data_IF_080999922812
#
_entry.id   IF_080999922812
#
_cell.length_a   1.000
_cell.length_b   1.000
_cell.length_c   1.000
_cell.angle_alpha   90.00
_cell.angle_beta   90.00
_cell.angle_gamma   90.00
#
_symmetry.space_group_name_H-M   'P 1'
#
loop_
_entity.id
_entity.type
_entity.pdbx_description
1 polymer ?
#
# COMPACT_ATOMS: atom_id res chain seq x y z
N UNK A 1 -9.41 -8.59 -19.29
CA UNK A 1 -7.85 -8.33 -19.80
C UNK A 1 -7.41 -7.37 -18.77
N UNK A 2 -6.25 -7.41 -18.27
CA UNK A 2 -5.39 -6.78 -17.18
C UNK A 2 -4.15 -6.01 -18.51
N UNK A 3 -4.57 -4.07 -18.70
CA UNK A 3 -3.33 -3.67 -19.61
C UNK A 3 -2.84 -2.70 -18.45
N UNK A 4 -1.41 -2.44 -19.24
CA UNK A 4 -0.82 -2.34 -18.33
C UNK A 4 0.82 -1.82 -19.11
N UNK A 5 1.87 -0.70 -19.27
CA UNK A 5 2.72 -0.49 -20.16
C UNK A 5 3.69 -1.43 -19.55
N UNK A 6 4.64 -1.77 -20.82
CA UNK A 6 5.44 -2.52 -20.81
C UNK A 6 6.68 -2.72 -19.87
N UNK A 7 6.58 -1.06 -19.32
CA UNK A 7 7.62 -0.93 -18.43
C UNK A 7 7.44 -1.90 -17.03
N UNK A 8 6.49 -1.86 -16.56
CA UNK A 8 5.77 -2.68 -15.94
C UNK A 8 5.72 -2.39 -14.61
N UNK A 9 6.46 -1.19 -13.77
CA UNK A 9 6.80 -0.81 -12.84
C UNK A 9 8.14 -1.02 -12.50
N UNK A 10 9.18 -1.42 -13.70
CA UNK A 10 10.40 -1.46 -13.57
C UNK A 10 11.34 -0.43 -13.16
N UNK A 11 12.43 -0.28 -12.52
CA UNK A 11 13.51 0.04 -11.30
C UNK A 11 12.70 1.15 -10.33
N UNK A 12 11.46 0.51 -10.19
CA UNK A 12 10.81 1.18 -9.04
C UNK A 12 10.96 0.21 -7.79
N UNK A 13 11.12 0.97 -6.49
CA UNK A 13 11.61 0.13 -5.05
C UNK A 13 9.76 0.26 -4.42
N UNK A 14 9.61 -0.63 -4.56
CA UNK A 14 8.03 -0.41 -3.70
C UNK A 14 8.40 -1.46 -2.09
N UNK A 15 8.54 -0.21 -0.93
CA UNK A 15 8.25 -0.59 0.15
C UNK A 15 7.10 -1.55 1.14
N UNK A 16 6.77 -2.10 1.06
CA UNK A 16 5.85 -2.71 2.09
C UNK A 16 6.00 -2.66 3.63
N UNK A 17 5.15 -1.46 3.99
CA UNK A 17 5.11 -1.52 5.46
C UNK A 17 3.94 -2.55 5.95
N UNK A 18 4.51 -3.88 6.60
CA UNK A 18 3.70 -4.64 6.81
C UNK A 18 3.89 -5.34 7.96
N UNK A 19 2.84 -6.43 7.91
CA UNK A 19 3.82 -7.74 8.56
C UNK A 19 4.68 -8.96 8.04
N UNK A 20 5.88 -8.58 7.11
CA UNK A 20 6.37 -9.30 6.64
C UNK A 20 6.27 -9.79 5.39
N UNK A 21 7.03 -10.22 4.62
CA UNK A 21 6.44 -10.99 3.28
C UNK A 21 7.42 -12.21 3.22
N UNK A 22 6.92 -13.53 2.55
CA UNK A 22 7.57 -14.61 2.21
C UNK A 22 8.18 -14.74 0.97
N UNK A 23 9.70 -14.29 1.33
CA UNK A 23 10.10 -13.08 -0.11
C UNK A 23 10.65 -14.47 -1.19
N UNK A 24 10.30 -16.12 -1.19
CA UNK A 24 10.48 -16.67 -1.84
C UNK A 24 9.53 -16.91 -2.60
N UNK A 25 8.14 -16.73 -2.56
CA UNK A 25 6.99 -16.83 -3.46
C UNK A 25 7.44 -16.63 -4.80
N UNK A 26 6.15 -17.50 -5.64
CA UNK A 26 6.88 -17.15 -7.19
C UNK A 26 6.40 -16.44 -7.58
N UNK A 27 5.82 -15.72 -7.32
CA UNK A 27 4.90 -14.34 -7.49
C UNK A 27 5.99 -13.31 -7.37
N UNK A 28 7.02 -13.35 -6.93
CA UNK A 28 8.12 -12.39 -6.72
C UNK A 28 9.76 -13.06 -7.65
N UNK A 29 9.68 -13.96 -7.80
CA UNK A 29 10.74 -13.89 -8.88
C UNK A 29 12.16 -13.57 -8.53
N UNK A 30 12.44 -13.43 -7.00
CA UNK A 30 13.34 -12.93 -6.60
C UNK A 30 13.82 -11.32 -6.64
N UNK A 31 12.50 -10.63 -6.99
CA UNK A 31 12.70 -9.44 -6.82
C UNK A 31 12.13 -8.48 -5.05
N UNK A 32 11.63 -9.44 -4.77
CA UNK A 32 11.43 -9.34 -3.25
C UNK A 32 12.80 -9.51 -2.08
N UNK A 33 12.97 -8.60 -1.31
CA UNK A 33 14.33 -8.20 -0.68
C UNK A 33 13.66 -8.17 0.73
N UNK A 34 14.37 -8.35 1.60
CA UNK A 34 14.57 -7.82 3.00
C UNK A 34 14.88 -6.75 3.37
N UNK A 35 14.50 -5.91 3.70
CA UNK A 35 14.31 -4.25 4.44
C UNK A 35 15.45 -4.45 5.99
N UNK A 36 14.27 -4.23 6.66
CA UNK A 36 14.61 -4.52 7.87
C UNK A 36 13.05 -4.75 8.91
N UNK A 37 13.40 -5.01 10.37
CA UNK A 37 12.22 -5.47 11.06
C UNK A 37 12.65 -4.45 12.46
N UNK A 38 11.13 -3.76 12.83
CA UNK A 38 10.97 -3.32 13.53
C UNK A 38 9.90 -3.16 14.59
N UNK A 39 9.09 -4.32 14.64
CA UNK A 39 8.27 -5.00 15.82
C UNK A 39 9.04 -5.78 16.93
N UNK A 40 9.09 -5.85 17.92
CA UNK A 40 8.98 -6.83 19.12
C UNK A 40 9.10 -8.05 18.74
N UNK A 41 10.29 -9.26 18.57
CA UNK A 41 9.62 -10.22 18.58
C UNK A 41 9.36 -10.88 17.04
N UNK A 42 9.12 -10.45 16.35
CA UNK A 42 8.97 -10.67 14.82
C UNK A 42 10.18 -11.26 14.04
N UNK A 43 10.32 -12.84 14.86
CA UNK A 43 11.14 -13.44 13.80
C UNK A 43 11.22 -13.35 12.38
N UNK A 44 12.36 -13.63 11.78
CA UNK A 44 12.09 -13.36 10.19
C UNK A 44 11.54 -14.63 9.65
N UNK A 45 10.88 -15.98 10.06
CA UNK A 45 10.31 -16.97 9.30
C UNK A 45 9.09 -17.22 10.16
N UNK A 46 8.45 -15.96 11.33
CA UNK A 46 7.23 -16.12 11.98
C UNK A 46 6.43 -15.26 10.59
N UNK A 47 5.86 -15.52 9.70
CA UNK A 47 5.21 -14.10 8.68
C UNK A 47 3.69 -14.43 8.94
N UNK A 48 3.27 -13.44 8.94
CA UNK A 48 1.83 -13.63 8.54
C UNK A 48 1.55 -13.03 7.31
N UNK A 49 0.30 -14.09 6.44
CA UNK A 49 -0.43 -13.69 5.07
C UNK A 49 -0.50 -12.17 5.12
N UNK A 50 -0.66 -11.44 5.15
CA UNK A 50 -1.12 -10.36 5.05
C UNK A 50 -0.07 -8.99 4.09
N UNK A 51 0.89 -9.02 4.69
CA UNK A 51 2.27 -8.45 4.27
C UNK A 51 3.04 -9.00 2.71
N UNK A 52 2.72 -10.35 2.86
CA UNK A 52 2.59 -11.15 1.53
C UNK A 52 1.71 -10.60 0.21
N UNK A 53 0.40 -10.94 0.87
CA UNK A 53 -0.83 -10.79 0.25
C UNK A 53 -0.40 -9.37 -0.38
N UNK A 54 -0.47 -8.32 0.12
CA UNK A 54 -0.54 -6.73 0.02
C UNK A 54 0.46 -6.78 -1.36
N UNK A 55 2.17 -7.02 -0.82
CA UNK A 55 3.40 -7.06 -1.59
C UNK A 55 2.85 -7.64 -3.05
N UNK A 56 2.29 -9.08 -3.14
CA UNK A 56 1.53 -9.42 -4.58
C UNK A 56 0.72 -8.90 -5.12
N UNK A 57 -0.11 -8.22 -4.78
CA UNK A 57 -1.41 -7.45 -5.53
C UNK A 57 -0.39 -5.68 -5.94
N UNK A 58 0.78 -5.67 -5.32
CA UNK A 58 1.02 -4.25 -5.44
C UNK A 58 2.29 -4.65 -6.95
N UNK A 59 2.74 -5.51 -6.56
CA UNK A 59 3.78 -6.27 -7.58
C UNK A 59 4.53 -7.26 -8.05
N UNK A 60 3.23 -8.45 -7.74
CA UNK A 60 3.25 -10.00 -7.96
C UNK A 60 3.53 -10.23 -9.38
N UNK A 61 4.10 -11.20 -10.53
CA UNK A 61 4.04 -11.30 -11.79
C UNK A 61 2.51 -12.24 -12.34
N UNK A 62 2.14 -12.10 -11.67
CA UNK A 62 0.54 -12.70 -12.50
C UNK A 62 -0.48 -11.87 -11.60
N UNK A 63 -0.81 -11.93 -10.18
CA UNK A 63 -1.79 -10.63 -9.41
C UNK A 63 -1.39 -9.58 -9.34
N UNK A 64 -0.36 -8.84 -9.63
CA UNK A 64 0.14 -7.58 -9.51
C UNK A 64 0.25 -6.68 -10.57
N UNK A 65 -0.03 -5.10 -9.69
CA UNK A 65 -0.43 -4.04 -10.72
C UNK A 65 1.13 -3.62 -11.70
N UNK A 66 2.47 -3.59 -10.68
CA UNK A 66 3.71 -2.97 -11.30
C UNK A 66 4.65 -4.78 -11.11
N UNK A 67 4.45 -5.35 -11.95
CA UNK A 67 5.16 -6.63 -12.30
C UNK A 67 6.36 -6.78 -12.44
N UNK A 68 7.34 -5.42 -12.75
CA UNK A 68 8.67 -5.96 -12.64
C UNK A 68 9.60 -4.69 -11.70
N UNK A 69 8.38 -4.02 -10.43
CA UNK A 69 8.69 -3.70 -9.77
C UNK A 69 9.64 -4.41 -8.47
N UNK A 70 11.14 -3.70 -8.13
CA UNK A 70 11.62 -4.01 -6.66
C UNK A 70 10.34 -4.49 -5.80
N UNK A 71 10.12 -5.49 -4.89
CA UNK A 71 9.92 -5.26 -3.28
C UNK A 71 10.47 -4.95 -2.17
N UNK A 72 10.31 -4.37 -1.10
CA UNK A 72 11.49 -4.42 -0.11
C UNK A 72 10.42 -4.66 0.66
N UNK A 73 10.72 -5.51 1.82
CA UNK A 73 9.79 -6.08 3.19
C UNK A 73 10.35 -5.06 4.26
N UNK A 74 9.28 -3.82 4.77
CA UNK A 74 9.81 -3.56 6.12
C UNK A 74 8.50 -3.90 6.88
N UNK A 75 9.14 -4.49 7.71
CA UNK A 75 8.24 -5.12 9.02
C UNK A 75 8.10 -4.58 10.11
N UNK A 76 6.87 -4.23 10.58
CA UNK A 76 6.34 -3.22 11.35
C UNK A 76 5.45 -4.00 12.70
N UNK A 77 4.72 -5.42 12.05
CA UNK A 77 3.87 -5.84 12.30
C UNK A 77 4.47 -7.14 12.66
N UNK A 78 3.96 -8.10 13.87
CA UNK A 78 4.23 -9.57 14.13
C UNK A 78 3.50 -10.31 13.25
N UNK A 79 3.68 -12.07 13.37
CA UNK A 79 2.73 -12.65 12.90
C UNK A 79 1.33 -12.53 13.29
N UNK A 80 1.08 -12.14 14.44
CA UNK A 80 -0.43 -11.94 14.90
C UNK A 80 -1.19 -10.43 14.16
N UNK A 81 -0.38 -9.95 13.22
CA UNK A 81 -0.92 -8.42 12.96
C UNK A 81 -0.81 -7.39 13.98
N UNK A 82 0.09 -7.64 15.27
CA UNK A 82 0.39 -6.73 16.20
C UNK A 82 1.50 -5.99 16.19
N UNK A 83 1.82 -4.31 16.33
CA UNK A 83 2.79 -3.52 16.09
C UNK A 83 2.24 -2.40 17.11
N UNK A 84 3.07 -1.65 17.47
CA UNK A 84 3.24 0.01 18.25
C UNK A 84 3.55 1.02 16.88
N UNK A 85 2.76 2.40 17.16
CA UNK A 85 2.57 3.72 16.44
C UNK A 85 4.49 3.80 16.21
N UNK A 86 5.45 3.42 17.39
CA UNK A 86 6.60 3.98 17.74
C UNK A 86 7.38 2.80 15.97
N UNK A 87 6.62 1.64 16.26
CA UNK A 87 7.31 0.72 14.76
C UNK A 87 7.06 0.97 13.57
N UNK A 88 5.81 1.80 13.42
CA UNK A 88 5.05 2.25 12.35
C UNK A 88 6.41 3.31 11.70
N UNK A 89 6.57 4.11 13.22
CA UNK A 89 7.00 5.33 12.51
C UNK A 89 9.06 5.15 12.31
N UNK A 90 9.44 3.88 12.97
CA UNK A 90 10.66 3.49 13.01
C UNK A 90 11.09 3.02 11.43
N UNK A 91 9.91 1.69 11.01
CA UNK A 91 9.87 1.68 9.60
C UNK A 91 10.06 2.77 8.63
N UNK A 92 9.32 3.54 9.00
CA UNK A 92 9.02 5.01 7.77
C UNK A 92 10.42 5.35 7.80
N UNK A 93 11.21 5.54 9.39
CA UNK A 93 12.04 6.44 9.26
C UNK A 93 13.05 5.49 8.74
N UNK A 94 13.42 4.22 8.53
CA UNK A 94 14.14 3.30 7.59
C UNK A 94 14.02 3.35 6.16
N UNK A 95 12.67 3.54 5.70
CA UNK A 95 12.59 4.20 4.09
C UNK A 95 12.76 5.01 3.89
N UNK A 96 12.99 6.29 4.41
CA UNK A 96 13.67 7.29 4.51
C UNK A 96 15.33 7.34 3.86
N UNK A 97 15.70 7.14 5.17
CA UNK A 97 16.96 6.58 5.13
C UNK A 97 17.55 5.79 4.02
N UNK A 98 16.76 4.55 3.64
CA UNK A 98 17.17 3.39 2.57
C UNK A 98 17.20 4.50 1.58
N UNK A 99 16.01 5.77 1.13
CA UNK A 99 15.77 6.33 0.09
C UNK A 99 16.85 7.37 0.11
N UNK A 100 17.24 8.43 0.91
CA UNK A 100 18.15 9.26 1.01
C UNK A 100 19.59 8.69 0.59
N UNK A 101 20.05 7.34 0.85
CA UNK A 101 21.07 6.76 0.82
C UNK A 101 21.36 6.07 0.02
N UNK A 102 20.51 5.92 -1.12
CA UNK A 102 20.43 4.78 -2.27
C UNK A 102 20.52 5.42 -3.71
N UNK A 103 21.23 4.77 -4.38
CA UNK A 103 21.17 5.40 -5.55
C UNK A 103 19.60 5.42 -7.02
N UNK A 104 19.05 4.66 -6.65
CA UNK A 104 17.39 4.20 -6.93
C UNK A 104 16.69 5.44 -5.65
N UNK A 105 16.12 6.89 -6.61
CA UNK A 105 14.86 7.36 -6.07
C UNK A 105 13.82 7.33 -6.44
N UNK A 106 13.50 6.34 -7.23
CA UNK A 106 12.26 6.23 -7.07
C UNK A 106 11.56 4.81 -6.43
N UNK A 107 11.08 5.52 -5.12
CA UNK A 107 10.16 5.27 -4.19
C UNK A 107 9.37 4.89 -4.01
N UNK A 108 8.00 3.61 -3.69
CA UNK A 108 6.62 4.17 -3.36
C UNK A 108 6.52 3.23 -1.60
N UNK A 109 5.93 3.64 -1.05
CA UNK A 109 5.48 3.31 -0.19
C UNK A 109 4.58 2.70 0.28
N UNK A 110 3.64 1.37 0.24
CA UNK A 110 2.18 0.76 0.92
C UNK A 110 2.29 0.70 2.21
N UNK A 111 1.36 1.13 3.03
CA UNK A 111 0.96 0.56 4.33
C UNK A 111 -0.68 0.42 4.68
N UNK A 112 -1.01 -0.68 4.63
CA UNK A 112 -2.08 -1.47 4.98
C UNK A 112 -2.54 -1.85 5.62
N UNK A 113 -2.04 -0.82 6.79
CA UNK A 113 -2.55 -0.90 8.21
C UNK A 113 -2.68 0.04 8.73
N UNK A 114 -3.44 1.08 10.30
CA UNK A 114 -3.70 2.07 10.98
C UNK A 114 -3.54 1.81 12.14
N UNK A 115 -4.06 2.97 13.11
CA UNK A 115 -3.80 3.09 14.44
C UNK A 115 -4.98 4.32 14.51
N UNK A 116 -5.70 3.57 15.55
CA UNK A 116 -6.76 4.65 16.14
C UNK A 116 -6.46 4.70 18.01
N UNK A 117 -6.57 5.78 18.69
CA UNK A 117 -6.57 7.49 17.30
C UNK A 117 -5.84 7.86 17.03
N UNK A 118 -5.99 8.74 16.44
CA UNK A 118 -4.94 9.57 15.65
C UNK A 118 -3.64 10.02 16.17
N UNK A 119 -2.68 9.56 15.32
CA UNK A 119 -1.78 9.97 15.60
C UNK A 119 -0.83 10.96 15.13
N UNK A 120 -0.62 12.17 15.71
CA UNK A 120 0.13 13.23 14.95
C UNK A 120 1.49 12.93 14.88
N UNK A 121 2.53 12.38 15.58
CA UNK A 121 3.69 11.59 14.89
C UNK A 121 3.87 10.39 13.96
N UNK A 122 2.58 9.79 13.94
CA UNK A 122 2.82 9.48 12.56
C UNK A 122 1.88 9.65 11.34
N UNK A 123 1.61 10.70 11.46
CA UNK A 123 0.99 11.63 10.60
C UNK A 123 2.48 12.53 9.94
N UNK A 124 3.06 13.18 10.97
CA UNK A 124 4.42 14.03 10.51
C UNK A 124 5.52 13.48 10.50
N UNK A 125 5.61 11.83 10.73
CA UNK A 125 6.63 11.20 9.58
C UNK A 125 6.36 10.91 8.18
N UNK A 126 4.69 10.75 8.14
CA UNK A 126 4.45 10.54 6.86
C UNK A 126 4.48 12.04 5.88
N UNK A 127 4.72 13.11 6.65
CA UNK A 127 4.76 14.22 6.08
C UNK A 127 6.22 14.30 5.86
N UNK A 128 7.09 13.93 6.34
CA UNK A 128 8.98 14.00 6.18
C UNK A 128 8.94 12.51 5.17
N UNK A 129 8.08 11.53 4.73
CA UNK A 129 8.30 10.72 3.63
C UNK A 129 8.17 11.19 2.30
N UNK A 130 6.95 11.81 2.59
CA UNK A 130 6.51 13.07 1.10
C UNK A 130 7.69 13.66 1.06
N UNK A 131 7.70 14.56 1.76
CA UNK A 131 8.98 16.05 1.49
C UNK A 131 10.52 15.01 1.15
N UNK A 132 11.04 13.88 1.24
CA UNK A 132 11.39 12.98 1.30
C UNK A 132 11.72 12.85 -0.62
N UNK A 133 10.30 13.04 -0.91
CA UNK A 133 9.98 12.45 -2.20
C UNK A 133 9.61 11.27 -2.55
N UNK A 134 9.28 10.31 -1.31
CA UNK A 134 8.74 9.24 -1.58
C UNK A 134 6.92 9.24 -1.37
N UNK A 135 6.65 8.24 -2.35
CA UNK A 135 5.27 8.31 -2.76
C UNK A 135 4.36 7.41 -1.65
N UNK A 136 3.66 7.37 -0.68
CA UNK A 136 2.61 6.74 0.05
C UNK A 136 1.15 6.59 -0.18
N UNK A 137 0.84 5.43 -0.19
CA UNK A 137 -0.51 4.82 -0.36
C UNK A 137 -0.85 4.40 0.59
N UNK A 138 -2.12 4.59 1.84
CA UNK A 138 -2.20 3.89 2.75
C UNK A 138 -4.02 3.40 2.96
N UNK A 139 -4.23 2.24 3.22
CA UNK A 139 -5.88 1.93 3.94
C UNK A 139 -6.37 3.20 4.28
N UNK A 140 -7.66 2.99 3.83
CA UNK A 140 -8.40 3.92 4.44
C UNK A 140 -9.27 3.70 5.85
N UNK A 141 -9.16 2.08 6.24
CA UNK A 141 -9.99 1.47 6.97
C UNK A 141 -11.31 0.58 6.83
N UNK A 142 -11.19 -0.04 7.88
CA UNK A 142 -12.32 -0.54 7.88
C UNK A 142 -13.65 -0.65 8.18
N UNK A 143 -13.79 0.25 9.29
CA UNK A 143 -15.12 0.57 10.40
C UNK A 143 -16.27 1.27 10.10
N UNK A 144 -16.45 1.58 8.14
CA UNK A 144 -17.04 2.05 7.66
C UNK A 144 -17.48 3.51 8.33
N UNK A 145 -16.24 3.95 8.52
CA UNK A 145 -16.18 5.58 9.38
C UNK A 145 -15.43 6.64 9.11
N UNK A 146 -15.46 7.92 9.58
CA UNK A 146 -14.71 8.97 8.97
C UNK A 146 -13.19 8.19 8.82
N UNK A 147 -12.23 8.29 7.61
CA UNK A 147 -11.00 8.34 7.62
C UNK A 147 -10.27 9.22 8.13
N UNK A 148 -10.66 10.54 8.32
CA UNK A 148 -9.60 11.74 9.00
C UNK A 148 -9.48 10.70 10.91
N UNK A 149 -10.60 10.28 11.61
CA UNK A 149 -10.45 9.36 12.60
C UNK A 149 -9.23 8.37 12.67
N UNK A 150 -8.29 8.15 12.19
CA UNK A 150 -7.03 7.48 12.14
C UNK A 150 -5.94 7.75 11.78
N UNK A 151 -4.18 7.23 12.04
CA UNK A 151 -3.65 7.14 11.29
C UNK A 151 -3.00 6.42 10.35
N UNK A 152 -2.30 6.04 9.52
CA UNK A 152 -1.92 6.77 8.60
C UNK A 152 -2.74 8.01 7.94
N UNK A 153 -3.93 7.48 7.46
CA UNK A 153 -5.33 7.97 6.79
C UNK A 153 -5.62 9.45 6.79
N UNK A 154 -5.43 9.70 8.03
CA UNK A 154 -5.42 11.30 8.12
C UNK A 154 -4.50 12.27 7.76
N UNK A 155 -3.36 11.07 7.24
CA UNK A 155 -2.31 12.24 7.19
C UNK A 155 -2.27 13.02 5.58
N UNK A 156 -2.32 14.55 5.88
CA UNK A 156 -2.77 15.08 4.20
C UNK A 156 -1.76 14.89 3.13
N UNK A 157 -0.78 14.65 3.26
CA UNK A 157 0.70 14.61 2.42
C UNK A 157 0.22 12.57 1.83
N UNK A 158 -0.32 11.76 2.39
CA UNK A 158 -0.78 10.17 1.86
C UNK A 158 -1.94 10.33 0.80
N UNK A 159 -1.65 9.30 -0.12
CA UNK A 159 -2.68 9.22 -0.64
C UNK A 159 -4.00 7.95 0.30
N UNK A 160 -5.08 8.05 0.89
CA UNK A 160 -6.04 7.47 1.43
C UNK A 160 -6.67 6.75 0.56
N UNK A 161 -6.74 5.33 0.49
CA UNK A 161 -7.47 4.56 -0.47
C UNK A 161 -8.50 3.83 0.53
N UNK A 162 -10.01 4.02 -0.41
CA UNK A 162 -11.05 3.33 -0.23
C UNK A 162 -11.05 2.31 -1.10
N UNK A 163 -11.95 1.60 -0.63
CA UNK A 163 -12.50 0.24 -1.05
C UNK A 163 -13.90 0.37 -1.72
N UNK A 164 -14.08 -0.32 -3.08
CA UNK A 164 -15.12 -0.43 -3.92
C UNK A 164 -15.31 -1.93 -3.70
N UNK A 165 -16.68 -2.39 -3.95
CA UNK A 165 -16.91 -3.64 -4.71
C UNK A 165 -16.32 -3.96 -5.58
N UNK A 166 -15.83 -5.17 -6.72
CA UNK A 166 -15.47 -5.22 -7.99
C UNK A 166 -16.34 -5.59 -9.03
N UNK A 167 -17.72 -5.54 -8.74
CA UNK A 167 -18.86 -5.72 -9.89
C UNK A 167 -19.50 -4.67 -10.07
N UNK A 168 -19.43 -4.04 -8.75
CA UNK A 168 -21.03 -2.82 -8.88
C UNK A 168 -20.28 -1.14 -8.81
N UNK A 169 -19.10 -0.88 -8.56
CA UNK A 169 -18.00 -0.09 -8.40
C UNK A 169 -19.05 0.93 -7.27
N UNK A 170 -19.98 0.42 -6.23
CA UNK A 170 -20.02 0.51 -4.80
C UNK A 170 -18.86 0.61 -3.93
N UNK A 171 -19.11 1.58 -2.84
CA UNK A 171 -18.53 1.80 -1.66
C UNK A 171 -18.29 0.39 -0.76
N UNK A 172 -17.69 -0.28 -0.47
CA UNK A 172 -17.86 -1.36 0.61
C UNK A 172 -18.62 -1.05 1.38
N UNK A 173 -19.18 -1.66 2.27
CA UNK A 173 -20.21 -1.96 3.64
C UNK A 173 -18.91 -1.65 4.69
N UNK A 174 -18.05 -2.06 3.94
CA UNK A 174 -16.51 -1.89 5.73
C UNK A 174 -15.62 -0.62 5.22
N UNK A 175 -15.66 -0.22 4.14
CA UNK A 175 -14.82 0.71 3.85
C UNK A 175 -14.89 2.39 4.18
N UNK A 176 -14.06 2.56 5.58
CA UNK A 176 -14.07 3.97 5.76
C UNK A 176 -14.08 5.39 4.85
N UNK A 177 -14.39 6.30 5.21
CA UNK A 177 -15.13 7.51 3.86
C UNK A 177 -14.68 8.87 4.10
N UNK A 178 -15.51 9.93 3.13
CA UNK A 178 -14.88 10.77 3.80
C UNK A 178 -13.90 11.47 3.01
N UNK A 179 -13.83 13.19 3.40
CA UNK A 179 -12.73 14.17 3.43
C UNK A 179 -11.17 13.52 3.14
N UNK A 180 -10.72 12.67 3.94
CA UNK A 180 -9.41 12.03 3.96
C UNK A 180 -9.03 11.11 3.19
N UNK A 181 -10.09 10.81 2.39
CA UNK A 181 -10.18 9.30 1.08
C UNK A 181 -9.62 10.15 -0.24
N UNK A 182 -8.53 10.10 -0.52
CA UNK A 182 -8.34 11.06 -1.68
C UNK A 182 -8.78 10.27 -3.41
N UNK A 183 -8.77 8.61 -2.91
CA UNK A 183 -8.94 7.43 -4.37
C UNK A 183 -9.65 6.33 -3.68
N UNK A 184 -10.51 5.84 -4.36
CA UNK A 184 -10.96 4.41 -4.24
C UNK A 184 -10.46 3.41 -5.54
N UNK A 185 -10.21 1.73 -4.52
CA UNK A 185 -9.54 1.28 -5.23
C UNK A 185 -10.42 0.26 -5.33
N UNK A 186 -10.61 -1.53 -6.37
CA UNK A 186 -11.40 -2.26 -5.54
C UNK A 186 -10.34 -2.80 -4.31
N UNK A 187 -11.63 -3.50 -3.09
CA UNK A 187 -11.08 -3.68 -2.40
C UNK A 187 -12.12 -5.31 -1.50
N UNK A 188 -12.90 -5.34 -2.44
CA UNK A 188 -13.98 -6.70 -2.18
C UNK A 188 -12.98 -7.68 -3.12
N UNK A 189 -13.23 -8.65 -2.77
CA UNK A 189 -12.85 -10.24 -3.56
C UNK A 189 -11.50 -10.19 -4.69
N UNK A 190 -10.57 -9.45 -3.54
CA UNK A 190 -9.47 -9.25 -4.22
C UNK A 190 -8.37 -10.86 -4.20
N UNK A 191 -7.78 -11.15 -5.03
CA UNK A 191 -7.28 -12.67 -5.43
C UNK A 191 -5.43 -12.27 -4.88
N UNK A 192 -5.04 -12.89 -3.93
CA UNK A 192 -3.61 -12.60 -3.91
C UNK A 192 -2.84 -13.53 -3.44
N UNK A 193 -1.72 -13.42 -3.54
CA UNK A 193 -0.31 -14.61 -2.60
C UNK A 193 -0.72 -14.75 -1.03
N UNK A 194 -0.37 -15.74 -0.85
CA UNK A 194 -0.24 -16.14 0.86
C UNK A 194 1.03 -16.65 1.23
N UNK A 195 2.07 -16.65 2.14
CA UNK A 195 3.08 -17.31 2.49
C UNK A 195 2.24 -19.55 2.28
N UNK A 196 3.33 -19.99 1.22
CA UNK A 196 2.85 -21.04 1.00
C UNK A 196 2.29 -22.14 2.21
N UNK A 197 1.20 -22.55 2.23
CA UNK A 197 0.29 -23.45 3.47
C UNK A 197 -0.21 -24.66 3.10
N UNK A 198 0.88 -25.97 3.15
CA UNK A 198 0.91 -27.25 2.47
C UNK A 198 0.03 -27.33 1.33
N UNK A 199 -1.25 -27.02 0.84
CA UNK A 199 -1.96 -27.03 -0.18
C UNK A 199 -2.30 -25.80 -1.05
N UNK A 200 -2.14 -24.78 -0.71
CA UNK A 200 -2.95 -23.31 -1.40
C UNK A 200 -1.80 -22.24 -1.45
N UNK A 201 -1.15 -21.68 -1.80
CA UNK A 201 -0.76 -19.80 -1.77
C UNK A 201 -1.18 -18.90 -2.29
N UNK A 202 -2.54 -18.97 -2.31
CA UNK A 202 -3.30 -17.67 -2.69
C UNK A 202 -4.38 -17.93 -1.93
N UNK A 203 -5.00 -16.78 -1.59
CA UNK A 203 -6.97 -16.26 -1.18
C UNK A 203 -6.87 -15.07 -1.61
N UNK A 204 -8.52 -15.32 -1.68
CA UNK A 204 -9.21 -14.28 -1.89
C UNK A 204 -9.75 -13.22 -0.18
N UNK A 205 -9.47 -12.27 -0.43
CA UNK A 205 -9.71 -11.32 1.04
C UNK A 205 -10.48 -9.79 0.28
N UNK A 206 -10.38 -9.57 1.28
CA UNK A 206 -11.48 -8.01 1.78
C UNK A 206 -10.71 -6.96 2.34
N UNK A 207 -10.67 -5.52 2.10
CA UNK A 207 -10.33 -4.50 3.02
C UNK A 207 -9.66 -3.54 2.16
N UNK A 208 -10.03 -1.98 2.39
CA UNK A 208 -8.86 -1.00 2.43
C UNK A 208 -7.37 -1.66 2.11
N UNK A 209 -6.76 -2.38 3.00
CA UNK A 209 -5.71 -3.15 3.10
C UNK A 209 -5.44 -3.63 2.19
N UNK A 210 -6.68 -4.07 1.24
CA UNK A 210 -5.62 -4.98 -0.67
C UNK A 210 -6.13 -3.54 -1.54
N UNK A 211 -7.27 -2.69 -1.36
CA UNK A 211 -7.06 -1.29 -2.20
C UNK A 211 -5.81 -0.51 -2.86
N UNK A 212 -5.35 0.01 -0.85
CA UNK A 212 -4.07 0.27 -0.99
C UNK A 212 -2.86 0.01 -2.16
N UNK A 213 -2.62 -1.14 -2.04
CA UNK A 213 -1.05 -1.85 -2.92
C UNK A 213 -1.45 -1.76 -4.29
N UNK A 214 -3.10 -1.80 -4.76
CA UNK A 214 -3.11 -1.42 -6.35
C UNK A 214 -2.87 0.29 -6.54
N UNK A 215 -2.86 0.97 -5.34
CA UNK A 215 -2.40 2.45 -5.97
C UNK A 215 -1.11 2.35 -5.95
N UNK A 216 -0.77 2.01 -4.95
CA UNK A 216 0.99 1.68 -4.83
C UNK A 216 1.70 1.43 -6.19
N UNK A 217 0.99 0.18 -6.61
CA UNK A 217 1.70 -0.23 -7.92
C UNK A 217 1.12 0.58 -8.73
N UNK A 218 -0.15 1.02 -8.97
CA UNK A 218 -0.32 2.16 -10.31
C UNK A 218 1.23 3.34 -10.02
N UNK A 219 1.45 3.86 -8.66
CA UNK A 219 2.18 4.76 -8.78
C UNK A 219 3.94 4.58 -9.25
N UNK A 220 3.98 3.08 -9.16
CA UNK A 220 4.91 2.34 -9.52
C UNK A 220 5.05 2.42 -11.05
N UNK A 221 4.14 2.34 -12.01
CA UNK A 221 3.42 1.67 -13.20
C UNK A 221 3.74 3.36 -13.38
N UNK A 222 3.31 4.55 -13.29
CA UNK A 222 3.64 6.17 -13.06
C UNK A 222 4.81 6.17 -13.35
N UNK A 223 5.76 6.46 -12.00
CA UNK A 223 7.17 6.34 -12.10
C UNK A 223 7.92 5.53 -13.06
N UNK A 224 7.81 4.51 -13.45
CA UNK A 224 8.62 4.02 -14.46
C UNK A 224 8.20 4.43 -16.16
N UNK A 225 7.26 4.94 -16.44
CA UNK A 225 6.56 4.80 -17.88
C UNK A 225 6.58 6.03 -17.83
N UNK A 226 7.14 7.19 -17.13
CA UNK A 226 7.73 9.11 -16.89
C UNK A 226 8.71 9.12 -16.62
N UNK A 227 8.99 9.45 -14.90
CA UNK A 227 9.80 9.94 -14.37
C UNK A 227 9.29 10.12 -13.00
N UNK A 228 9.60 10.47 -11.91
CA UNK A 228 9.61 10.34 -10.73
C UNK A 228 9.61 11.98 -9.79
N UNK A 229 8.78 12.22 -10.41
CA UNK A 229 7.71 13.51 -10.21
C UNK A 229 7.23 13.78 -8.46
N UNK A 230 7.81 15.41 -7.96
CA UNK A 230 7.60 14.91 -6.38
C UNK A 230 6.26 14.75 -5.84
N UNK A 231 5.61 13.94 -5.05
CA UNK A 231 4.48 13.23 -4.62
C UNK A 231 3.12 14.18 -4.33
N UNK A 232 3.17 15.28 -4.72
CA UNK A 232 2.19 16.12 -4.65
C UNK A 232 1.89 16.77 -6.50
N UNK A 233 2.43 16.24 -7.00
CA UNK A 233 2.95 16.36 -8.58
C UNK A 233 1.65 15.04 -9.08
N UNK A 234 2.73 13.78 -8.88
CA UNK A 234 2.27 12.59 -8.87
C UNK A 234 0.81 12.10 -8.75
N UNK A 235 0.27 12.43 -7.22
CA UNK A 235 -0.80 12.55 -6.75
C UNK A 235 -1.93 13.27 -7.90
N UNK A 236 -1.65 14.28 -8.16
CA UNK A 236 -2.32 15.01 -8.81
C UNK A 236 -2.48 14.17 -10.51
N UNK A 237 -1.78 13.93 -10.92
CA UNK A 237 -1.21 13.23 -11.92
C UNK A 237 -2.22 11.56 -12.08
N UNK A 238 -2.50 10.94 -11.21
CA UNK A 238 -2.79 9.98 -10.41
C UNK A 238 -4.43 10.01 -10.67
N UNK A 239 -4.86 11.66 -9.60
CA UNK A 239 -6.37 11.76 -9.38
C UNK A 239 -7.01 11.67 -10.76
N UNK A 240 -5.93 12.98 -11.94
CA UNK A 240 -6.33 13.02 -12.86
C UNK A 240 -6.29 11.88 -14.12
N UNK A 241 -5.68 10.56 -13.93
CA UNK A 241 -6.12 9.40 -14.64
C UNK A 241 -7.00 8.66 -13.95
N UNK A 242 -7.94 9.05 -12.74
CA UNK A 242 -9.07 8.24 -12.53
C UNK A 242 -10.37 8.23 -12.80
N UNK A 243 -10.77 6.90 -13.28
CA UNK A 243 -12.26 7.09 -13.46
C UNK A 243 -13.17 7.88 -12.76
N UNK A 244 -14.13 8.73 -13.56
CA UNK A 244 -14.47 9.88 -12.39
C UNK A 244 -16.24 9.51 -12.79
N UNK A 245 -17.20 9.87 -11.35
CA UNK A 245 -18.78 9.68 -11.95
C UNK A 245 -19.09 7.91 -11.82
N UNK A 246 -18.64 7.30 -11.35
CA UNK A 246 -18.66 5.69 -11.52
C UNK A 246 -18.71 5.04 -9.98
N UNK A 247 -18.16 6.03 -8.68
CA UNK A 247 -18.28 5.29 -7.47
C UNK A 247 -20.23 5.62 -6.59
N UNK A 248 -20.35 4.58 -6.77
CA UNK A 248 -21.63 4.49 -6.27
C UNK A 248 -21.86 4.41 -4.53
N UNK A 249 -22.52 4.81 -3.39
CA UNK A 249 -22.70 4.79 -2.40
C UNK A 249 -21.45 5.74 -1.31
N UNK A 250 -21.64 6.68 -2.30
CA UNK A 250 -20.62 7.92 -1.55
C UNK A 250 -21.25 8.57 -0.41
N UNK A 251 -20.48 8.58 0.82
CA UNK A 251 -21.32 9.37 2.05
C UNK A 251 -20.64 11.03 1.35
N UNK A 252 -21.00 11.55 1.59
CA UNK A 252 -20.33 13.26 1.69
C UNK A 252 -19.39 13.67 1.98
N UNK A 253 -18.93 14.22 0.94
CA UNK A 253 -17.04 14.72 1.30
C UNK A 253 -16.14 13.44 0.96
N UNK A 254 -16.45 12.23 0.34
CA UNK A 254 -15.69 11.64 -0.31
C UNK A 254 -15.32 11.63 -1.88
N UNK A 255 -14.36 11.63 -2.50
CA UNK A 255 -14.02 11.83 -4.08
C UNK A 255 -14.78 10.71 -4.61
N UNK A 256 -14.98 11.30 -5.69
CA UNK A 256 -15.19 10.61 -6.88
C UNK A 256 -14.56 10.40 -7.88
#
# INVERSE_FOLDING_TARGET
KFIYPDSAGKGVNIFIVDSGIFLTHEQFDGRAKFGGAFCKNCKRDDIDRHGTFVASVAAGNTVGVARKANIIDVRVLNAKGEGSTSNMIEGLSFVIDQHKNGKNKNSVINMSLGVVPVSRALNDVVKEVTDAGIHIAVSAGNDSEDACGQSPASAPSAITVGATEKTSDAVTDFSNIGKCVDIFAPGRQIFGAIPAAENDDYLVLNGTSFSSPLVAGTLALLISKSSNKPPAELTKDLIKLSTKGVVTGLKKGSPD
#
